data_IF_643244059506
#
_entry.id   IF_643244059506
#
_cell.length_a   1.000
_cell.length_b   1.000
_cell.length_c   1.000
_cell.angle_alpha   90.00
_cell.angle_beta   90.00
_cell.angle_gamma   90.00
#
_symmetry.space_group_name_H-M   'P 1'
#
loop_
_entity.id
_entity.type
_entity.pdbx_description
1 polymer ?
#
# COMPACT_ATOMS: atom_id res chain seq x y z
N UNK A 1 7.02 13.93 6.23
CA UNK A 1 5.70 13.93 6.15
C UNK A 1 5.11 13.92 4.92
N UNK A 2 5.09 13.08 4.01
CA UNK A 2 4.15 13.15 2.62
C UNK A 2 2.94 13.61 2.92
N UNK A 3 2.11 14.49 2.30
CA UNK A 3 1.04 14.66 2.43
C UNK A 3 0.40 13.61 1.80
N UNK A 4 -1.18 13.36 3.02
CA UNK A 4 -1.86 12.44 1.72
C UNK A 4 -2.19 12.70 0.62
N UNK A 5 -2.23 14.13 0.07
CA UNK A 5 -2.87 14.22 -1.58
C UNK A 5 -1.66 14.29 -2.22
N UNK A 6 -0.49 13.60 -1.61
CA UNK A 6 0.44 12.94 -2.90
C UNK A 6 0.87 11.85 -3.14
N UNK A 7 0.38 11.15 -2.53
CA UNK A 7 0.09 9.93 -3.00
C UNK A 7 -1.03 9.12 -3.45
N UNK A 8 -1.48 8.90 -4.88
CA UNK A 8 -3.01 8.04 -5.15
C UNK A 8 -2.70 7.62 -6.59
N UNK A 9 -4.35 7.57 -6.62
CA UNK A 9 -4.63 6.49 -7.93
C UNK A 9 -3.88 5.37 -8.59
N UNK A 10 -3.19 4.61 -7.57
CA UNK A 10 -2.15 3.47 -7.12
C UNK A 10 -3.22 2.06 -7.79
N UNK A 11 -3.53 2.03 -9.05
CA UNK A 11 -3.97 0.00 -8.93
C UNK A 11 -3.20 -0.82 -8.22
N UNK A 12 -3.46 -1.79 -7.62
CA UNK A 12 -2.61 -3.07 -7.55
C UNK A 12 -2.81 -3.90 -8.24
N UNK A 13 -1.68 -4.09 -9.03
CA UNK A 13 -1.06 -5.33 -10.05
C UNK A 13 -1.19 -6.46 -9.76
N UNK A 14 -0.46 -6.52 -8.01
CA UNK A 14 0.30 -7.27 -7.92
C UNK A 14 0.79 -7.43 -5.71
N UNK A 15 0.27 -7.98 -4.58
CA UNK A 15 0.83 -8.57 -3.60
C UNK A 15 1.28 -9.26 -3.49
N UNK A 16 2.70 -9.13 -2.60
CA UNK A 16 2.80 -10.66 -2.37
C UNK A 16 4.06 -10.27 -1.21
N UNK A 17 5.06 -11.06 -0.65
CA UNK A 17 5.71 -11.52 0.53
C UNK A 17 6.91 -11.84 0.52
N UNK A 18 7.48 -11.90 0.63
CA UNK A 18 9.77 -12.34 0.45
C UNK A 18 10.02 -12.34 1.59
N UNK A 19 10.23 -12.90 3.12
CA UNK A 19 10.87 -12.51 4.07
C UNK A 19 9.81 -12.10 4.65
N UNK A 20 10.88 -10.73 5.51
CA UNK A 20 10.06 -9.77 6.18
C UNK A 20 9.96 -8.61 5.13
N UNK A 21 9.54 -8.46 3.93
CA UNK A 21 9.40 -7.56 3.19
C UNK A 21 7.83 -7.82 2.62
N UNK A 22 7.08 -6.56 2.28
CA UNK A 22 6.07 -6.68 1.59
C UNK A 22 6.27 -6.09 0.29
N UNK A 23 6.04 -6.79 -0.98
CA UNK A 23 5.89 -6.10 -2.41
C UNK A 23 4.20 -5.88 -3.23
N UNK A 24 4.04 -4.88 -3.47
CA UNK A 24 3.06 -4.21 -3.89
C UNK A 24 3.43 -3.34 -5.26
N UNK A 25 3.06 -4.11 -6.62
CA UNK A 25 3.57 -3.76 -7.74
C UNK A 25 1.83 -3.12 -8.28
N UNK A 26 2.36 -1.51 -8.70
CA UNK A 26 1.23 -0.66 -8.72
C UNK A 26 0.93 -0.85 -10.50
N UNK A 27 0.45 -0.42 -11.49
CA UNK A 27 0.36 -0.33 -12.61
C UNK A 27 0.16 1.27 -12.83
N UNK A 28 0.33 2.49 -12.17
CA UNK A 28 0.96 3.90 -12.54
C UNK A 28 0.22 4.35 -10.54
N UNK A 29 1.12 5.63 -10.41
CA UNK A 29 0.49 6.10 -9.07
C UNK A 29 0.80 7.83 -9.22
N UNK A 30 0.10 8.80 -8.38
CA UNK A 30 0.42 10.24 -8.62
C UNK A 30 1.53 10.33 -7.49
N UNK A 31 2.49 11.10 -7.19
CA UNK A 31 3.60 11.93 -6.00
C UNK A 31 3.06 13.28 -5.70
N UNK A 32 2.23 13.49 -6.85
CA UNK A 32 1.49 14.91 -6.46
C UNK A 32 0.60 15.21 -7.56
N UNK A 33 -0.19 16.06 -7.24
CA UNK A 33 -0.93 16.81 -8.19
C UNK A 33 -0.50 16.57 -9.76
N UNK A 34 0.35 17.09 -10.48
CA UNK A 34 1.31 17.39 -11.56
C UNK A 34 2.13 15.68 -11.89
N UNK A 35 2.52 14.73 -10.95
CA UNK A 35 3.57 13.81 -11.26
C UNK A 35 3.00 12.83 -11.40
N UNK A 36 2.81 11.89 -12.50
CA UNK A 36 2.65 11.02 -12.53
C UNK A 36 3.63 9.75 -12.82
N UNK A 37 3.88 8.38 -12.11
CA UNK A 37 5.04 7.76 -11.67
C UNK A 37 4.76 6.25 -13.03
N UNK A 38 5.70 5.69 -13.46
CA UNK A 38 5.43 4.54 -14.39
C UNK A 38 4.99 3.46 -13.01
N UNK A 39 4.64 2.22 -13.74
CA UNK A 39 4.47 0.91 -13.26
C UNK A 39 5.51 0.65 -12.38
N UNK A 40 5.77 0.70 -11.10
CA UNK A 40 6.42 0.37 -10.09
C UNK A 40 5.98 -0.62 -9.27
N UNK A 41 7.28 -0.78 -8.70
CA UNK A 41 7.20 -1.71 -7.22
C UNK A 41 7.73 -0.57 -5.72
N UNK A 42 6.61 -1.13 -4.91
CA UNK A 42 6.38 -0.45 -3.79
C UNK A 42 6.96 -1.85 -2.76
N UNK A 43 8.19 -1.66 -1.77
CA UNK A 43 8.84 -2.76 -1.20
C UNK A 43 9.06 -2.11 0.58
N UNK A 44 7.80 -2.65 1.14
CA UNK A 44 8.17 -2.31 2.43
C UNK A 44 8.86 -3.58 3.35
N UNK A 45 9.94 -3.08 3.89
CA UNK A 45 10.99 -3.60 4.25
C UNK A 45 11.11 -3.55 6.05
N UNK A 46 11.48 -4.72 6.64
CA UNK A 46 11.27 -4.80 8.06
C UNK A 46 9.67 -4.86 8.47
N UNK A 47 8.93 -5.77 7.71
CA UNK A 47 7.28 -6.33 8.19
C UNK A 47 7.42 -6.85 9.36
N UNK A 48 7.62 -6.90 10.61
CA UNK A 48 7.51 -7.55 11.54
C UNK A 48 6.20 -7.56 12.12
N UNK A 49 5.62 -6.77 11.96
CA UNK A 49 4.38 -6.33 12.79
C UNK A 49 3.53 -5.64 12.06
N UNK A 50 2.21 -6.38 11.94
CA UNK A 50 1.26 -5.53 10.56
C UNK A 50 -0.04 -5.79 11.28
N UNK A 51 -0.54 -4.04 11.82
CA UNK A 51 -1.69 -4.02 12.33
C UNK A 51 -2.93 -3.58 11.10
N UNK A 52 -4.06 -5.00 11.11
CA UNK A 52 -4.81 -3.99 9.82
C UNK A 52 -6.02 -3.62 10.78
N UNK A 53 -6.42 -2.06 10.81
CA UNK A 53 -7.71 -1.69 11.10
C UNK A 53 -7.27 -1.38 12.95
N UNK A 54 -6.26 -1.56 13.42
CA UNK A 54 -5.56 -1.72 14.56
C UNK A 54 -5.19 -2.91 15.06
N UNK A 55 -5.99 -3.63 14.44
CA UNK A 55 -5.90 -5.18 15.19
C UNK A 55 -4.13 -6.12 14.37
N UNK A 56 -3.59 -6.47 15.33
CA UNK A 56 -2.69 -7.69 14.96
C UNK A 56 -3.23 -8.38 13.98
N UNK A 57 -2.26 -8.47 12.54
CA UNK A 57 -2.53 -9.32 11.71
C UNK A 57 -1.41 -10.33 11.47
N UNK A 58 -1.14 -11.26 10.38
CA UNK A 58 0.40 -12.04 10.60
C UNK A 58 1.06 -12.10 9.67
N UNK A 59 0.51 -11.49 8.80
CA UNK A 59 0.92 -10.77 7.44
C UNK A 59 -0.20 -9.80 6.70
N UNK A 60 0.04 -9.01 5.71
CA UNK A 60 -0.51 -8.34 4.56
C UNK A 60 -0.75 -9.22 3.99
N UNK A 61 -2.22 -9.17 3.36
CA UNK A 61 -3.03 -10.28 2.10
C UNK A 61 -3.59 -9.33 1.45
N UNK A 62 -3.46 -9.69 0.33
CA UNK A 62 -4.51 -9.20 -0.73
C UNK A 62 -6.06 -9.81 -0.31
N UNK A 63 -6.94 -9.20 -0.15
CA UNK A 63 -8.32 -9.60 -0.02
C UNK A 63 -9.29 -9.54 -1.01
N UNK A 64 -8.94 -8.45 -2.19
CA UNK A 64 -9.67 -8.91 -3.88
C UNK A 64 -8.29 -8.68 -4.87
N UNK A 65 -8.91 -9.45 -6.04
CA UNK A 65 -8.19 -8.98 -7.28
C UNK A 65 -7.82 -8.07 -7.31
N UNK A 66 -9.06 -6.88 -7.05
CA UNK A 66 -8.78 -5.32 -7.43
C UNK A 66 -8.52 -4.47 -6.41
N UNK A 67 -7.40 -3.89 -6.39
CA UNK A 67 -7.29 -2.83 -5.01
C UNK A 67 -6.52 -2.04 -5.64
N UNK A 68 -6.95 -0.37 -4.83
CA UNK A 68 -6.36 0.23 -5.08
C UNK A 68 -5.47 0.85 -3.78
N UNK A 69 -4.14 1.51 -3.85
CA UNK A 69 -3.72 2.25 -2.96
C UNK A 69 -4.30 3.67 -2.71
N UNK A 70 -4.80 4.23 -1.75
CA UNK A 70 -5.26 6.00 -2.05
C UNK A 70 -4.79 7.07 -1.15
N UNK A 71 -3.55 5.86 -0.39
CA UNK A 71 -2.39 6.73 1.02
C UNK A 71 -1.32 6.22 0.98
N UNK A 72 -0.20 6.61 1.78
CA UNK A 72 0.52 6.35 1.96
C UNK A 72 1.30 7.28 3.18
N UNK A 73 1.04 6.94 4.52
CA UNK A 73 1.99 7.89 5.18
C UNK A 73 3.27 6.75 5.56
N UNK A 74 4.32 7.52 6.19
CA UNK A 74 5.75 7.24 7.19
C UNK A 74 6.32 8.16 7.69
N UNK A 75 6.70 7.87 8.86
CA UNK A 75 7.27 8.44 9.92
C UNK A 75 8.60 7.32 9.90
N UNK A 76 8.96 7.79 11.37
CA UNK A 76 10.17 6.93 12.09
C UNK A 76 9.38 5.80 12.86
N UNK A 77 8.49 5.73 13.18
CA UNK A 77 7.44 4.62 13.66
C UNK A 77 7.16 3.52 13.01
N UNK A 78 7.24 3.96 11.40
CA UNK A 78 6.67 2.49 10.26
C UNK A 78 5.96 3.35 8.97
N UNK A 79 5.02 2.59 8.64
CA UNK A 79 4.20 3.32 7.38
C UNK A 79 2.52 2.68 7.42
N UNK A 80 2.21 3.33 7.12
CA UNK A 80 0.71 3.42 7.23
C UNK A 80 0.26 3.49 5.27
N UNK A 81 -0.19 2.14 5.61
CA UNK A 81 -1.37 2.45 3.68
C UNK A 81 -2.35 2.31 4.02
N UNK A 82 -3.32 2.99 3.04
CA UNK A 82 -4.74 2.79 3.10
C UNK A 82 -5.09 2.67 1.89
N UNK A 83 -5.75 0.89 1.89
CA UNK A 83 -6.09 0.26 0.76
C UNK A 83 -7.78 0.43 0.59
N UNK A 84 -8.61 0.44 -0.64
CA UNK A 84 -9.54 0.43 -1.21
C UNK A 84 -9.48 -0.90 -1.69
N UNK A 85 -10.56 -1.85 -1.36
CA UNK A 85 -10.52 -3.31 -1.87
C UNK A 85 -11.64 -3.16 -2.78
N UNK A 86 -11.79 -3.69 -3.96
CA UNK A 86 -13.22 -3.56 -4.67
C UNK A 86 -13.69 -5.13 -5.05
N UNK A 87 -14.62 -5.03 -5.54
CA UNK A 87 -15.07 -6.38 -5.57
C UNK A 87 -16.06 -5.95 -6.99
N UNK A 88 -15.98 -6.84 -8.33
CA UNK A 88 -16.89 -7.04 -9.24
C UNK A 88 -18.10 -6.82 -9.06
N UNK A 89 -18.74 -6.30 -7.85
CA UNK A 89 -20.19 -5.61 -7.18
C UNK A 89 -19.40 -4.17 -6.98
N UNK A 90 -20.22 -3.26 -8.15
CA UNK A 90 -20.17 -1.88 -8.03
C UNK A 90 -20.37 -0.93 -7.35
N UNK A 91 -20.42 -1.60 -5.41
CA UNK A 91 -20.57 -0.94 -4.72
C UNK A 91 -20.12 -1.85 -3.28
N UNK A 92 -19.51 -2.06 -3.60
CA UNK A 92 -18.74 -3.08 -2.23
C UNK A 92 -17.45 -2.49 -2.21
N UNK A 93 -16.90 -1.11 -2.22
CA UNK A 93 -15.88 -0.98 -1.52
C UNK A 93 -15.91 -0.83 -0.29
N UNK A 94 -14.06 -1.45 0.25
CA UNK A 94 -14.40 -1.28 1.49
C UNK A 94 -12.69 -0.75 1.43
N UNK A 95 -12.41 0.50 2.52
CA UNK A 95 -11.44 0.95 3.34
C UNK A 95 -10.49 0.21 3.96
N UNK A 96 -9.46 -0.44 4.24
CA UNK A 96 -8.34 -0.94 5.00
C UNK A 96 -7.41 -0.53 5.40
N UNK A 97 -6.82 0.42 6.49
CA UNK A 97 -5.41 0.36 7.04
C UNK A 97 -4.87 -0.47 7.57
N UNK A 98 -3.71 -0.46 6.58
CA UNK A 98 -2.34 -0.86 7.34
C UNK A 98 -1.59 -0.63 7.81
N UNK A 99 -1.06 -0.60 9.39
CA UNK A 99 0.31 -0.19 9.75
C UNK A 99 1.24 -1.13 9.93
N UNK A 100 2.32 -1.26 9.32
CA UNK A 100 3.82 -1.92 9.36
C UNK A 100 4.67 -1.20 10.04
N UNK A 101 4.64 -1.35 11.26
CA UNK A 101 5.09 -0.99 12.55
C UNK A 101 7.03 -0.73 12.48
N UNK A 102 7.99 0.18 12.44
CA UNK A 102 9.23 0.01 11.98
C UNK A 102 9.65 -0.07 10.75
N UNK A 103 9.01 -0.29 9.58
CA UNK A 103 9.18 -0.53 8.65
C UNK A 103 9.68 0.40 7.74
N UNK A 104 10.02 0.25 6.64
CA UNK A 104 10.90 0.87 5.84
C UNK A 104 10.32 0.62 4.21
N UNK A 105 10.11 1.86 3.85
CA UNK A 105 10.01 2.36 2.34
C UNK A 105 10.66 2.35 0.97
N UNK A 106 10.58 1.30 0.32
CA UNK A 106 11.27 1.78 -1.12
C UNK A 106 10.28 1.59 -2.41
N UNK A 107 10.79 2.56 -3.28
CA UNK A 107 9.70 2.52 -4.48
C UNK A 107 10.54 2.78 -5.79
N UNK A 108 10.50 1.52 -6.56
CA UNK A 108 11.36 1.35 -7.66
C UNK A 108 10.92 1.21 -9.11
N UNK A 109 11.14 1.40 -10.49
CA UNK A 109 10.18 1.37 -11.43
C UNK A 109 10.03 -0.02 -11.39
N UNK A 110 9.03 -0.46 -12.80
CA UNK A 110 9.43 -2.20 -12.44
C UNK A 110 9.66 -2.99 -13.81
#
# INVERSE_FOLDING_TARGET
>A
MIDPGVFHDAPIARLFSEGDTVHIEVEEFALSSVEMCPPSRISIRHCREVLRDGVPVPAMTAESEDGEIYGIDWDAGGITLSVIWSRYEPHAEWSVTYRLVRARLDIAPL
#
